data_IF_506959602395
#
_entry.id   IF_506959602395
#
_cell.length_a   1.000
_cell.length_b   1.000
_cell.length_c   1.000
_cell.angle_alpha   90.00
_cell.angle_beta   90.00
_cell.angle_gamma   90.00
#
_symmetry.space_group_name_H-M   'P 1'
#
loop_
_entity.id
_entity.type
_entity.pdbx_description
1 polymer ?
#
# COMPACT_ATOMS: atom_id res chain seq x y z
N UNK A 1 -68.88 47.90 -20.24
CA UNK A 1 -68.58 47.27 -18.22
C UNK A 1 -67.16 47.34 -18.89
N UNK A 2 -66.25 48.16 -17.83
CA UNK A 2 -64.75 47.40 -18.09
C UNK A 2 -64.13 46.91 -16.94
N UNK A 3 -63.55 45.73 -17.45
CA UNK A 3 -63.13 44.92 -15.95
C UNK A 3 -61.85 45.33 -15.78
N UNK A 4 -61.93 45.35 -14.14
CA UNK A 4 -60.85 45.52 -13.45
C UNK A 4 -59.79 44.68 -13.30
N UNK A 5 -58.63 44.48 -13.42
CA UNK A 5 -57.72 43.47 -12.98
C UNK A 5 -57.18 43.78 -11.38
N UNK A 6 -57.15 42.52 -11.14
CA UNK A 6 -56.99 42.43 -9.23
C UNK A 6 -55.20 42.17 -9.31
N UNK A 7 -54.52 43.08 -8.75
CA UNK A 7 -53.25 43.35 -8.57
C UNK A 7 -53.12 42.15 -6.91
N UNK A 8 -52.24 40.99 -7.61
CA UNK A 8 -52.02 40.06 -6.21
C UNK A 8 -50.20 40.79 -6.13
N UNK A 9 -50.47 41.20 -4.61
CA UNK A 9 -49.21 41.35 -4.16
C UNK A 9 -48.63 40.31 -3.68
N UNK A 10 -47.43 39.86 -4.53
CA UNK A 10 -46.82 38.68 -3.84
C UNK A 10 -46.25 39.21 -2.55
N UNK A 11 -45.90 38.79 -1.45
CA UNK A 11 -44.99 38.87 -0.22
C UNK A 11 -43.60 38.09 -0.63
N UNK A 12 -42.43 38.73 -0.77
CA UNK A 12 -41.49 38.00 -0.74
C UNK A 12 -40.64 37.70 0.85
N UNK A 13 -40.63 36.65 1.40
CA UNK A 13 -40.31 36.54 3.13
C UNK A 13 -38.64 36.09 2.48
N UNK A 14 -38.16 37.12 3.12
CA UNK A 14 -36.38 37.14 2.97
C UNK A 14 -36.23 36.03 4.08
N UNK A 15 -35.45 34.74 3.77
CA UNK A 15 -35.28 34.39 5.02
C UNK A 15 -33.65 34.35 5.08
N UNK A 16 -33.32 34.59 6.41
CA UNK A 16 -32.20 35.07 6.92
C UNK A 16 -30.99 33.39 6.63
N UNK A 17 -29.69 34.30 5.75
CA UNK A 17 -29.07 33.34 5.12
C UNK A 17 -28.21 32.60 6.26
N UNK A 18 -28.33 31.44 7.00
CA UNK A 18 -27.54 30.92 8.33
C UNK A 18 -26.40 31.28 7.68
N UNK A 19 -24.97 31.68 8.58
CA UNK A 19 -23.71 31.57 8.39
C UNK A 19 -23.68 30.11 8.39
N UNK A 20 -22.71 29.27 7.59
CA UNK A 20 -21.71 28.50 7.87
C UNK A 20 -20.88 28.64 8.87
N UNK A 21 -20.66 27.39 9.72
CA UNK A 21 -19.75 27.95 11.05
C UNK A 21 -18.31 27.79 9.77
N UNK A 22 -17.51 28.51 9.94
CA UNK A 22 -15.87 29.04 9.75
C UNK A 22 -15.28 27.95 10.18
N UNK A 23 -15.16 26.60 8.99
CA UNK A 23 -14.04 25.57 9.54
C UNK A 23 -12.93 26.41 10.23
N UNK A 24 -12.63 26.19 11.35
CA UNK A 24 -11.19 26.10 12.15
C UNK A 24 -9.96 25.74 11.04
N UNK A 25 -9.47 26.18 10.80
CA UNK A 25 -7.97 25.46 10.10
C UNK A 25 -7.41 24.34 10.96
N UNK A 26 -7.32 23.51 10.53
CA UNK A 26 -6.90 22.03 10.77
C UNK A 26 -5.33 22.82 11.35
N UNK A 27 -5.03 22.39 12.73
CA UNK A 27 -3.65 22.64 13.41
C UNK A 27 -3.01 22.00 12.30
N UNK A 28 -1.64 22.79 12.31
CA UNK A 28 -0.71 22.33 11.18
C UNK A 28 -0.03 21.35 11.76
N UNK A 29 -0.22 20.11 10.63
CA UNK A 29 0.47 18.97 11.26
C UNK A 29 1.92 19.15 11.49
N UNK A 30 2.45 18.71 13.30
CA UNK A 30 3.31 18.77 13.40
C UNK A 30 4.83 18.30 12.53
N UNK A 31 5.70 18.99 12.35
CA UNK A 31 6.71 18.42 11.36
C UNK A 31 7.33 17.02 11.70
N UNK A 32 7.57 16.50 10.21
CA UNK A 32 8.17 14.79 10.48
C UNK A 32 9.37 14.84 11.68
N UNK A 33 9.10 13.94 12.02
CA UNK A 33 10.71 13.40 12.62
C UNK A 33 11.92 13.26 11.55
N UNK A 34 13.22 13.86 11.82
CA UNK A 34 13.91 13.65 11.12
C UNK A 34 14.29 11.99 11.17
N UNK A 35 15.18 11.84 9.58
CA UNK A 35 15.04 10.14 9.65
C UNK A 35 16.21 9.67 10.43
N UNK A 36 15.05 8.16 9.86
CA UNK A 36 15.53 7.33 11.35
C UNK A 36 16.12 6.08 10.80
N UNK A 37 16.76 5.43 10.94
CA UNK A 37 17.56 4.33 10.45
C UNK A 37 17.91 2.95 12.00
N UNK A 38 17.44 1.74 11.32
CA UNK A 38 16.81 0.84 12.76
C UNK A 38 16.91 -0.53 12.19
N UNK A 39 17.07 -1.61 12.63
CA UNK A 39 17.07 -3.04 12.48
C UNK A 39 15.67 -3.43 12.97
N UNK A 40 14.54 -3.83 12.29
CA UNK A 40 13.81 -4.53 12.93
C UNK A 40 13.59 -5.61 12.36
N UNK A 41 12.84 -7.04 13.43
CA UNK A 41 12.26 -8.22 13.43
C UNK A 41 11.14 -8.36 13.75
N UNK A 42 10.41 -9.36 12.84
CA UNK A 42 9.01 -9.71 12.63
C UNK A 42 8.86 -11.05 13.00
N UNK A 43 7.98 -11.99 12.33
CA UNK A 43 7.39 -12.87 12.34
C UNK A 43 8.11 -14.09 11.14
N UNK A 44 8.80 -15.01 11.23
CA UNK A 44 8.93 -15.74 10.25
C UNK A 44 8.42 -15.39 9.01
N UNK A 45 9.34 -14.75 7.71
CA UNK A 45 9.23 -14.39 6.22
C UNK A 45 8.24 -13.40 6.13
N UNK A 46 7.99 -12.36 7.24
CA UNK A 46 7.77 -11.24 7.45
C UNK A 46 7.94 -9.89 6.44
N UNK A 47 9.19 -10.26 5.88
CA UNK A 47 9.90 -9.65 4.63
C UNK A 47 10.09 -10.47 4.00
N UNK A 48 9.49 -11.45 2.99
CA UNK A 48 9.77 -12.05 2.38
C UNK A 48 10.14 -13.67 3.00
N UNK A 49 10.39 -14.67 1.91
CA UNK A 49 10.93 -16.00 2.40
C UNK A 49 11.96 -16.13 2.81
N UNK A 50 12.00 -16.88 3.79
CA UNK A 50 13.21 -16.60 4.32
C UNK A 50 14.03 -15.71 4.99
N UNK A 51 13.20 -14.35 5.43
CA UNK A 51 13.15 -12.92 5.95
C UNK A 51 12.39 -12.58 6.88
N UNK A 52 13.32 -12.81 8.36
CA UNK A 52 12.25 -11.93 9.79
C UNK A 52 13.04 -10.69 10.17
N UNK A 53 13.99 -10.28 9.25
CA UNK A 53 14.56 -9.18 9.33
C UNK A 53 14.84 -8.14 8.39
N UNK A 54 14.62 -6.22 8.93
CA UNK A 54 14.68 -5.75 7.70
C UNK A 54 15.44 -4.53 8.17
N UNK A 55 16.06 -3.35 7.85
CA UNK A 55 16.15 -2.24 7.85
C UNK A 55 15.06 -0.80 7.94
N UNK A 56 14.76 -0.43 8.64
CA UNK A 56 13.72 0.76 8.63
C UNK A 56 14.56 1.77 8.17
N UNK A 57 13.79 2.70 7.13
CA UNK A 57 14.18 3.98 6.92
C UNK A 57 13.02 5.02 6.72
N UNK A 58 12.70 5.88 7.73
CA UNK A 58 11.52 6.51 8.33
C UNK A 58 11.63 7.90 8.57
N UNK A 59 10.86 8.81 7.98
CA UNK A 59 11.05 10.54 8.13
C UNK A 59 11.30 10.99 7.33
N UNK A 60 11.78 11.92 8.01
CA UNK A 60 12.03 13.31 6.74
C UNK A 60 13.54 13.41 6.32
N UNK A 61 14.14 13.59 5.26
CA UNK A 61 15.10 13.24 4.99
C UNK A 61 15.61 14.96 4.52
N UNK A 62 16.83 15.08 5.92
CA UNK A 62 17.50 16.40 6.89
C UNK A 62 18.45 16.51 6.27
N UNK A 63 19.87 17.51 6.30
CA UNK A 63 20.90 17.64 5.65
C UNK A 63 22.05 16.81 6.39
N UNK A 64 21.83 16.15 7.42
CA UNK A 64 22.81 15.36 7.67
C UNK A 64 22.70 14.14 7.51
N UNK A 65 21.42 13.41 7.02
CA UNK A 65 20.96 12.12 6.64
C UNK A 65 22.11 11.16 5.73
N UNK A 66 22.61 11.57 5.39
CA UNK A 66 23.72 10.88 4.54
C UNK A 66 24.89 10.69 5.69
N UNK A 67 25.13 10.92 5.99
CA UNK A 67 25.94 11.13 7.15
C UNK A 67 26.14 10.19 8.23
N UNK A 68 24.53 10.31 8.71
CA UNK A 68 23.87 9.14 9.64
C UNK A 68 23.52 7.66 8.79
N UNK A 69 23.47 7.48 7.67
CA UNK A 69 23.37 6.47 6.86
C UNK A 69 24.48 5.46 7.12
N UNK A 70 25.44 6.39 6.43
CA UNK A 70 26.62 5.91 6.07
C UNK A 70 27.24 5.83 7.64
N UNK A 71 27.07 5.89 8.95
CA UNK A 71 27.61 5.63 9.93
C UNK A 71 26.51 4.44 10.84
N UNK A 72 25.19 4.24 10.16
CA UNK A 72 24.36 3.15 10.72
C UNK A 72 25.32 2.06 9.74
N UNK A 73 25.26 2.05 8.57
CA UNK A 73 25.93 0.74 7.86
C UNK A 73 27.36 0.44 8.11
N UNK A 74 28.15 1.50 8.86
CA UNK A 74 29.42 0.70 9.33
C UNK A 74 29.46 0.18 10.70
N UNK A 75 28.24 0.73 11.40
CA UNK A 75 27.73 -0.24 13.03
C UNK A 75 27.07 -1.73 12.56
N UNK A 76 26.24 -1.75 11.50
CA UNK A 76 25.48 -2.57 10.93
C UNK A 76 26.06 -3.62 9.82
N UNK A 77 27.43 -3.72 9.55
CA UNK A 77 28.07 -4.40 8.36
C UNK A 77 27.45 -5.41 8.13
N UNK A 78 27.28 -6.23 9.46
CA UNK A 78 26.57 -7.85 9.20
C UNK A 78 25.09 -7.76 8.58
N UNK A 79 24.52 -6.62 8.83
CA UNK A 79 22.64 -6.75 8.44
C UNK A 79 22.83 -5.42 7.17
N UNK A 80 23.73 -5.01 6.48
CA UNK A 80 23.94 -4.25 5.44
C UNK A 80 22.89 -5.13 4.16
N UNK A 81 22.92 -6.29 3.60
CA UNK A 81 22.43 -7.01 3.30
C UNK A 81 20.72 -7.23 3.40
N UNK A 82 20.88 -6.78 4.11
CA UNK A 82 18.81 -7.00 4.78
C UNK A 82 18.12 -5.75 3.63
N UNK A 83 17.11 -6.27 3.28
CA UNK A 83 16.21 -5.66 2.58
C UNK A 83 15.84 -4.15 3.52
N UNK A 84 15.64 -2.92 2.74
CA UNK A 84 15.23 -1.47 3.11
C UNK A 84 13.75 -1.20 2.95
N UNK A 85 13.05 -0.72 4.15
CA UNK A 85 11.66 -0.23 4.04
C UNK A 85 11.85 1.12 4.38
N UNK A 86 11.29 1.65 3.44
CA UNK A 86 11.22 3.25 2.72
C UNK A 86 9.89 3.54 3.52
N UNK A 87 9.72 5.04 4.19
CA UNK A 87 8.42 5.40 4.67
C UNK A 87 9.01 6.94 5.27
N UNK A 88 8.78 7.81 3.46
CA UNK A 88 9.37 9.40 4.18
C UNK A 88 8.42 10.31 3.52
N UNK A 89 8.30 11.32 3.95
CA UNK A 89 7.88 12.51 3.48
C UNK A 89 8.27 13.47 1.98
N UNK A 90 10.01 12.93 1.92
CA UNK A 90 10.95 13.46 1.36
C UNK A 90 11.82 14.49 2.13
N UNK A 91 12.13 15.27 1.42
CA UNK A 91 12.97 15.99 2.46
C UNK A 91 14.60 17.05 1.46
N UNK A 92 15.54 16.64 2.02
CA UNK A 92 16.83 17.19 1.40
C UNK A 92 16.97 16.22 0.07
N UNK A 93 16.90 16.70 -0.99
CA UNK A 93 17.10 15.91 -2.44
C UNK A 93 18.30 15.61 -2.66
N UNK A 94 19.66 15.94 -2.28
CA UNK A 94 21.23 15.93 -2.01
C UNK A 94 21.61 15.07 -1.43
N UNK A 95 21.07 14.84 -0.06
CA UNK A 95 20.87 13.63 0.64
C UNK A 95 20.32 12.73 0.39
N UNK A 96 19.18 12.71 0.27
CA UNK A 96 18.81 11.72 -1.35
C UNK A 96 18.97 10.56 -1.99
N UNK A 97 19.63 11.40 -2.99
CA UNK A 97 21.13 11.37 -4.01
C UNK A 97 22.24 10.54 -3.78
N UNK A 98 23.06 11.48 -2.36
CA UNK A 98 24.11 10.61 -1.54
C UNK A 98 23.33 9.01 -1.02
N UNK A 99 22.14 9.01 -0.41
CA UNK A 99 21.87 7.21 0.13
C UNK A 99 21.89 6.95 -0.98
N UNK A 100 21.21 7.27 -2.35
CA UNK A 100 20.84 6.34 -3.37
C UNK A 100 21.90 5.72 -4.02
N UNK A 101 23.26 6.65 -4.03
CA UNK A 101 24.65 6.51 -4.02
C UNK A 101 24.96 4.63 -3.74
N UNK A 102 25.45 5.48 -2.52
CA UNK A 102 25.18 4.31 -1.22
C UNK A 102 24.48 2.82 -1.55
N UNK A 103 23.27 3.19 -1.94
CA UNK A 103 22.29 2.01 -1.77
C UNK A 103 22.70 0.92 -2.95
N UNK A 104 23.00 2.06 -4.21
CA UNK A 104 23.41 1.19 -5.43
C UNK A 104 24.95 0.37 -5.45
N UNK A 105 26.10 1.19 -4.40
CA UNK A 105 27.26 0.38 -3.84
C UNK A 105 27.04 -0.37 -3.19
N UNK A 106 25.85 -0.78 -2.65
CA UNK A 106 25.83 -2.21 -1.30
C UNK A 106 24.59 -3.28 -2.26
N UNK A 107 24.20 -2.95 -3.63
CA UNK A 107 23.58 -3.70 -4.25
C UNK A 107 22.16 -3.92 -3.47
N UNK A 108 21.42 -2.85 -2.91
CA UNK A 108 20.57 -3.14 -1.60
C UNK A 108 19.29 -3.23 -2.31
N UNK A 109 18.21 -3.92 -1.19
CA UNK A 109 16.88 -4.15 -2.29
C UNK A 109 16.33 -3.19 -1.46
N UNK A 110 15.44 -2.20 -2.00
CA UNK A 110 14.81 -0.91 -1.43
C UNK A 110 13.09 -1.68 -1.82
N UNK A 111 12.25 -1.16 -0.84
CA UNK A 111 10.54 -1.51 -0.74
C UNK A 111 9.99 -0.09 -0.17
N UNK A 112 8.38 -0.27 -0.18
CA UNK A 112 8.33 0.96 -0.03
C UNK A 112 7.04 0.08 1.14
N UNK A 113 6.95 0.61 2.61
CA UNK A 113 6.39 -0.11 3.77
C UNK A 113 6.89 0.89 4.94
N UNK A 114 5.68 0.86 5.84
CA UNK A 114 5.89 1.06 7.03
C UNK A 114 6.32 0.17 8.10
N UNK A 115 7.50 0.45 9.29
CA UNK A 115 7.36 -0.59 10.31
C UNK A 115 6.80 -0.01 11.73
N UNK A 116 6.10 -0.99 11.79
CA UNK A 116 5.07 -0.87 12.79
C UNK A 116 5.65 -1.42 14.21
N UNK A 117 6.20 -0.58 14.87
CA UNK A 117 7.11 -1.04 15.84
C UNK A 117 6.17 -1.67 16.91
N UNK A 118 6.06 -2.86 17.44
CA UNK A 118 5.37 -3.61 18.89
C UNK A 118 5.80 -3.56 19.99
N UNK A 119 6.69 -2.62 20.03
CA UNK A 119 7.94 -2.46 21.41
C UNK A 119 6.81 -0.93 21.88
N UNK A 120 6.57 -0.59 20.58
CA UNK A 120 5.57 0.81 21.05
C UNK A 120 4.75 0.94 22.28
N UNK A 121 4.14 -0.38 22.32
CA UNK A 121 3.12 -0.88 22.71
C UNK A 121 2.00 -0.26 22.38
N UNK A 122 1.20 0.40 23.49
CA UNK A 122 -0.22 1.55 22.33
C UNK A 122 -0.02 2.78 22.29
N UNK A 123 1.64 2.80 21.86
CA UNK A 123 2.39 4.62 21.79
C UNK A 123 2.08 4.62 19.95
N UNK A 124 1.78 6.14 20.23
CA UNK A 124 1.91 5.87 18.58
C UNK A 124 2.82 5.66 17.83
N UNK A 125 3.49 5.28 16.87
CA UNK A 125 4.41 5.45 15.81
C UNK A 125 5.14 6.44 15.58
N UNK A 126 4.64 7.86 16.22
CA UNK A 126 5.53 8.97 15.89
C UNK A 126 5.28 9.81 17.54
N UNK A 127 5.09 9.35 18.24
CA UNK A 127 5.52 9.28 19.81
C UNK A 127 6.92 9.70 20.28
N UNK A 128 7.13 10.88 20.87
CA UNK A 128 8.59 10.75 21.63
C UNK A 128 9.09 9.19 22.26
N UNK A 129 8.06 8.56 22.93
CA UNK A 129 8.63 7.45 23.09
C UNK A 129 9.14 6.07 22.51
N UNK A 130 7.87 6.25 20.97
CA UNK A 130 8.83 5.71 20.33
C UNK A 130 9.37 5.89 19.43
N UNK A 131 9.98 7.23 19.15
CA UNK A 131 10.77 7.72 18.58
C UNK A 131 12.05 7.54 19.29
N UNK A 132 12.43 7.63 20.39
CA UNK A 132 13.37 7.21 21.34
C UNK A 132 13.84 5.75 20.93
N UNK A 133 12.76 4.87 21.26
CA UNK A 133 12.84 3.36 21.17
C UNK A 133 13.27 2.76 19.72
N UNK A 134 13.62 3.87 18.45
CA UNK A 134 13.70 3.92 17.03
C UNK A 134 14.99 4.06 17.17
N UNK A 135 15.08 5.44 17.72
CA UNK A 135 16.86 5.60 17.82
C UNK A 135 17.87 5.28 18.90
N UNK A 136 17.11 4.06 19.70
CA UNK A 136 18.06 3.42 20.64
C UNK A 136 19.28 2.45 19.92
N UNK A 137 19.12 1.92 19.09
CA UNK A 137 20.03 1.26 17.80
C UNK A 137 19.97 -0.04 18.41
N UNK A 138 18.79 -0.88 19.21
CA UNK A 138 18.49 -2.10 19.12
C UNK A 138 17.69 -2.26 18.05
N UNK A 139 17.78 -4.10 17.78
CA UNK A 139 16.57 -4.28 17.54
C UNK A 139 15.44 -4.52 17.36
N UNK A 140 14.55 -4.02 16.99
CA UNK A 140 13.07 -3.97 17.70
C UNK A 140 11.72 -4.88 17.28
N UNK A 141 11.37 -5.38 17.99
CA UNK A 141 10.02 -5.87 17.39
C UNK A 141 9.00 -5.15 16.60
N UNK A 142 9.28 -6.01 15.32
CA UNK A 142 7.70 -4.80 14.63
C UNK A 142 6.87 -5.79 13.53
N UNK A 143 5.87 -5.17 12.79
CA UNK A 143 5.13 -5.75 11.37
C UNK A 143 4.96 -4.63 10.23
N UNK A 144 5.28 -5.18 9.44
CA UNK A 144 5.48 -4.26 7.98
C UNK A 144 4.16 -4.12 7.52
N UNK A 145 3.56 -2.60 7.16
CA UNK A 145 2.49 -2.13 6.62
C UNK A 145 2.65 -1.37 5.40
N UNK A 146 2.36 -2.16 4.12
CA UNK A 146 2.23 -1.32 3.51
C UNK A 146 1.10 -0.34 2.65
N UNK A 147 0.10 -1.09 3.22
CA UNK A 147 -0.91 0.29 3.13
C UNK A 147 -0.92 1.42 3.68
N UNK A 148 -0.80 2.48 2.63
CA UNK A 148 -1.13 3.84 3.18
C UNK A 148 0.76 4.50 3.41
N UNK A 149 1.76 3.31 3.37
CA UNK A 149 2.69 3.81 3.44
C UNK A 149 3.56 4.68 2.16
N UNK A 150 4.15 5.68 2.28
CA UNK A 150 4.81 6.66 1.33
C UNK A 150 6.01 6.93 1.09
N UNK A 151 6.60 6.74 -0.06
CA UNK A 151 7.77 7.72 -0.13
C UNK A 151 7.74 8.93 -1.31
N UNK A 152 7.51 9.94 -0.52
CA UNK A 152 7.28 11.07 -1.13
C UNK A 152 8.58 12.12 -1.86
N UNK A 153 8.20 13.42 -2.65
CA UNK A 153 9.16 14.52 -3.19
C UNK A 153 10.72 13.56 -3.19
N UNK A 154 11.63 13.81 -2.22
CA UNK A 154 12.93 13.30 -2.35
C UNK A 154 13.19 11.79 -2.49
N UNK A 155 12.08 10.99 -1.49
CA UNK A 155 12.34 9.79 -1.38
C UNK A 155 12.54 8.70 -2.44
N UNK A 156 11.42 8.95 -3.42
CA UNK A 156 11.65 8.28 -4.71
C UNK A 156 13.33 8.26 -5.31
N UNK A 157 13.56 9.58 -4.88
CA UNK A 157 15.17 9.47 -5.81
C UNK A 157 16.22 8.50 -4.94
N UNK A 158 15.89 8.23 -3.43
CA UNK A 158 16.84 7.42 -2.68
C UNK A 158 16.32 5.78 -2.89
N UNK A 159 15.23 5.58 -3.06
CA UNK A 159 14.69 4.25 -3.68
C UNK A 159 15.28 4.11 -4.81
N UNK A 160 15.12 4.91 -5.73
CA UNK A 160 15.68 4.86 -6.86
C UNK A 160 17.29 4.33 -7.58
N UNK A 161 18.01 4.15 -6.30
CA UNK A 161 19.63 3.82 -6.18
C UNK A 161 19.77 2.86 -5.92
N UNK A 162 18.55 2.25 -4.97
CA UNK A 162 18.87 0.21 -4.91
C UNK A 162 18.86 -0.33 -6.43
N UNK A 163 19.52 -1.80 -6.72
CA UNK A 163 19.53 -2.52 -7.28
C UNK A 163 17.99 -3.38 -8.20
N UNK A 164 17.47 -3.65 -6.26
CA UNK A 164 16.38 -4.34 -6.32
C UNK A 164 15.42 -3.09 -5.73
N UNK A 165 14.52 -2.59 -6.82
CA UNK A 165 13.54 -1.80 -6.48
C UNK A 165 11.75 -2.73 -6.32
N UNK A 166 11.16 -2.81 -5.34
CA UNK A 166 10.02 -3.31 -5.30
C UNK A 166 8.66 -2.19 -4.60
N UNK A 167 7.81 -2.25 -4.91
CA UNK A 167 6.72 -0.80 -4.62
C UNK A 167 5.38 -1.76 -4.49
N UNK A 168 5.23 -2.08 -3.22
CA UNK A 168 4.00 -2.51 -2.85
C UNK A 168 2.39 -2.03 -4.08
N UNK A 169 1.13 -2.84 -4.20
CA UNK A 169 0.31 -1.93 -5.11
C UNK A 169 -0.36 -1.12 -4.02
N UNK A 170 0.06 -1.34 -2.88
CA UNK A 170 -1.31 -0.47 -2.04
C UNK A 170 -0.01 0.57 -1.03
N UNK A 171 0.90 0.65 -1.59
CA UNK A 171 1.92 1.72 -1.31
C UNK A 171 2.13 2.86 -2.51
N UNK A 172 2.50 4.34 -1.74
CA UNK A 172 2.55 5.65 -2.93
C UNK A 172 4.33 5.76 -3.00
N UNK A 173 3.93 6.10 -4.21
CA UNK A 173 5.39 6.36 -4.65
C UNK A 173 5.59 7.76 -5.17
N UNK A 174 5.67 8.77 -4.63
CA UNK A 174 5.12 10.43 -5.05
C UNK A 174 6.17 11.30 -5.64
N UNK A 175 5.88 11.94 -6.91
CA UNK A 175 6.94 12.72 -7.13
C UNK A 175 6.55 14.34 -7.15
N UNK A 176 7.34 15.06 -7.73
CA UNK A 176 6.85 17.00 -7.87
C UNK A 176 8.43 17.57 -8.18
N UNK A 177 7.94 18.77 -8.61
CA UNK A 177 8.93 19.50 -8.92
C UNK A 177 9.95 20.36 -7.78
N UNK A 178 11.33 20.01 -7.64
CA UNK A 178 12.22 20.11 -6.49
C UNK A 178 12.09 22.07 -6.03
N UNK A 179 11.99 22.24 -5.38
CA UNK A 179 12.10 23.92 -4.22
C UNK A 179 13.41 24.11 -4.46
N UNK A 180 13.67 24.98 -4.90
CA UNK A 180 14.89 25.67 -4.65
C UNK A 180 15.14 26.72 -3.44
N UNK A 181 15.79 26.14 -2.62
CA UNK A 181 15.67 27.29 -1.23
C UNK A 181 17.28 27.98 -1.42
N UNK A 182 17.32 29.07 -1.39
CA UNK A 182 18.40 30.28 -1.42
C UNK A 182 18.57 30.59 -0.19
N UNK A 183 19.95 30.35 0.42
CA UNK A 183 20.67 31.12 1.59
C UNK A 183 21.06 32.43 1.40
N UNK A 184 20.55 33.68 1.95
CA UNK A 184 21.76 34.69 1.77
C UNK A 184 23.03 34.34 3.44
N UNK A 185 23.59 34.89 2.59
CA UNK A 185 25.05 35.06 3.46
C UNK A 185 25.05 36.53 4.66
N UNK A 186 24.90 37.55 3.60
CA UNK A 186 24.66 38.91 4.07
C UNK A 186 23.90 40.19 3.60
N UNK A 187 23.13 40.61 3.91
CA UNK A 187 22.34 42.19 3.57
C UNK A 187 20.97 41.50 2.44
N UNK A 188 20.06 42.86 2.22
CA UNK A 188 18.93 41.79 1.62
C UNK A 188 19.19 41.63 -0.16
N UNK A 189 19.09 40.42 -0.79
CA UNK A 189 19.16 40.42 -2.22
C UNK A 189 18.25 41.38 -2.94
N UNK A 190 19.04 41.59 -4.23
CA UNK A 190 17.80 42.58 -5.27
C UNK A 190 17.40 41.46 -5.64
N UNK A 191 15.93 41.57 -6.58
CA UNK A 191 15.04 40.74 -6.81
C UNK A 191 15.84 40.56 -8.07
N UNK A 192 16.42 40.93 -9.11
CA UNK A 192 17.47 40.31 -10.17
C UNK A 192 18.28 39.13 -9.61
N UNK A 193 19.11 39.62 -8.65
CA UNK A 193 19.77 38.44 -7.56
C UNK A 193 19.04 37.14 -7.24
N UNK A 194 17.99 37.12 -6.63
CA UNK A 194 17.08 36.14 -6.16
C UNK A 194 16.26 35.52 -7.32
N UNK A 195 16.61 36.28 -8.79
CA UNK A 195 15.85 36.04 -9.88
C UNK A 195 16.93 35.04 -10.47
N UNK A 196 18.05 35.29 -10.21
CA UNK A 196 19.08 34.83 -11.15
C UNK A 196 19.45 33.27 -10.71
N UNK A 197 19.79 33.68 -8.95
CA UNK A 197 19.93 32.87 -7.92
C UNK A 197 19.14 30.96 -8.17
N UNK A 198 18.30 31.79 -8.48
CA UNK A 198 16.64 30.57 -8.48
C UNK A 198 16.98 29.48 -9.55
N UNK A 199 17.21 30.86 -11.09
CA UNK A 199 17.54 29.82 -11.91
C UNK A 199 18.77 29.34 -12.34
N UNK A 200 19.92 29.40 -11.53
CA UNK A 200 20.95 28.43 -11.58
C UNK A 200 20.81 27.57 -10.59
N UNK A 201 19.98 27.49 -9.58
CA UNK A 201 19.32 26.83 -8.56
C UNK A 201 18.44 24.96 -9.56
N UNK A 202 17.85 26.01 -10.21
CA UNK A 202 16.49 24.83 -10.85
C UNK A 202 17.94 24.08 -12.06
N UNK A 203 18.46 24.79 -12.33
CA UNK A 203 19.16 24.17 -13.69
C UNK A 203 20.76 23.04 -13.12
N UNK A 204 21.17 23.22 -11.79
CA UNK A 204 21.90 22.72 -11.12
C UNK A 204 20.92 21.73 -10.79
N UNK A 205 19.60 21.29 -10.05
CA UNK A 205 18.80 20.61 -9.63
C UNK A 205 18.29 20.07 -10.76
N UNK A 206 17.93 20.04 -12.14
CA UNK A 206 18.10 19.73 -13.44
C UNK A 206 19.20 18.31 -13.85
N UNK A 207 20.53 19.34 -13.79
CA UNK A 207 21.65 18.11 -14.38
C UNK A 207 21.76 17.15 -13.07
N UNK A 208 21.49 17.77 -11.98
CA UNK A 208 22.35 16.62 -10.79
C UNK A 208 21.28 15.37 -11.21
N UNK A 209 19.69 15.69 -11.11
CA UNK A 209 18.68 14.63 -10.87
C UNK A 209 18.86 13.86 -12.38
N UNK A 210 19.27 14.64 -13.79
CA UNK A 210 19.18 13.69 -14.97
C UNK A 210 20.39 12.86 -14.81
N UNK A 211 21.65 13.24 -14.36
CA UNK A 211 23.02 12.36 -14.26
C UNK A 211 22.56 11.46 -13.54
N UNK A 212 21.57 11.61 -12.07
CA UNK A 212 21.36 10.34 -11.40
C UNK A 212 20.66 9.58 -11.85
N UNK A 213 19.67 9.70 -12.46
CA UNK A 213 18.41 8.55 -12.67
C UNK A 213 19.17 7.77 -13.92
N UNK A 214 20.00 8.74 -14.98
CA UNK A 214 20.12 8.09 -16.25
C UNK A 214 21.76 6.62 -15.43
N UNK A 215 22.35 7.18 -14.11
CA UNK A 215 23.47 6.30 -13.72
C UNK A 215 22.28 4.90 -12.94
N UNK A 216 21.02 5.14 -12.47
CA UNK A 216 20.18 4.63 -11.78
C UNK A 216 19.39 3.13 -12.84
N UNK A 217 19.80 3.82 -14.49
CA UNK A 217 19.39 2.90 -14.86
C UNK A 217 17.53 3.40 -15.48
N UNK A 218 17.22 4.66 -15.06
CA UNK A 218 15.49 4.99 -14.86
C UNK A 218 15.85 5.77 -16.06
N UNK A 219 14.61 5.81 -16.70
CA UNK A 219 13.89 6.36 -18.29
C UNK A 219 14.07 8.37 -17.53
N UNK A 220 14.37 9.17 -18.48
CA UNK A 220 14.17 10.64 -18.08
C UNK A 220 12.84 10.88 -18.44
N UNK A 221 11.63 10.26 -18.25
CA UNK A 221 10.45 10.64 -18.42
C UNK A 221 9.93 10.91 -17.36
N UNK A 222 10.65 10.51 -16.13
CA UNK A 222 9.79 10.54 -14.65
C UNK A 222 10.78 12.25 -14.58
N UNK A 223 11.42 12.32 -14.52
CA UNK A 223 11.73 13.82 -14.74
C UNK A 223 10.71 14.47 -15.50
N UNK A 224 10.62 14.63 -16.82
CA UNK A 224 9.53 15.14 -17.41
C UNK A 224 8.12 15.21 -16.18
N UNK A 225 7.19 13.94 -15.96
CA UNK A 225 6.54 14.35 -14.86
C UNK A 225 6.59 14.92 -13.57
N UNK A 226 7.53 14.73 -12.91
CA UNK A 226 7.98 15.40 -11.62
C UNK A 226 8.17 17.12 -11.86
N UNK A 227 8.69 17.51 -13.10
CA UNK A 227 8.62 18.88 -13.15
C UNK A 227 7.30 19.35 -13.64
N UNK A 228 6.28 18.45 -14.13
CA UNK A 228 5.04 19.31 -14.41
C UNK A 228 3.77 19.52 -13.42
N UNK A 229 4.46 19.03 -11.82
CA UNK A 229 3.59 18.89 -10.99
C UNK A 229 4.33 20.29 -9.61
N UNK A 230 3.21 21.11 -9.18
CA UNK A 230 4.04 22.10 -8.52
C UNK A 230 4.59 21.49 -7.32
N UNK A 231 5.48 22.13 -6.32
CA UNK A 231 6.33 21.87 -5.34
C UNK A 231 4.91 21.29 -4.27
N UNK A 232 3.51 22.32 -3.98
CA UNK A 232 2.76 22.17 -3.31
C UNK A 232 1.64 20.59 -3.55
N UNK A 233 1.86 20.43 -4.86
CA UNK A 233 1.01 19.02 -5.44
C UNK A 233 2.19 17.48 -5.52
N UNK A 234 1.16 16.69 -5.59
CA UNK A 234 1.90 15.44 -5.16
C UNK A 234 1.14 14.74 -6.56
N UNK A 235 2.14 14.06 -7.49
CA UNK A 235 1.93 13.13 -8.32
C UNK A 235 2.27 11.65 -7.78
N UNK A 236 1.29 11.04 -7.76
CA UNK A 236 1.54 9.30 -7.47
C UNK A 236 1.51 8.48 -8.72
N UNK A 237 2.79 8.19 -8.62
CA UNK A 237 3.53 6.92 -10.01
C UNK A 237 2.50 6.20 -9.68
N UNK A 238 1.58 6.05 -10.72
CA UNK A 238 0.99 4.54 -11.47
C UNK A 238 1.76 3.33 -11.88
N UNK A 239 1.38 2.14 -11.17
CA UNK A 239 2.13 0.92 -11.86
C UNK A 239 2.60 1.37 -13.13
N UNK A 240 1.84 1.55 -14.03
CA UNK A 240 2.41 1.74 -15.47
C UNK A 240 3.75 2.70 -16.02
N UNK A 241 3.83 3.67 -15.33
CA UNK A 241 4.45 4.59 -15.15
C UNK A 241 5.82 3.77 -14.18
N UNK A 242 5.77 3.58 -13.52
CA UNK A 242 7.07 2.80 -12.44
C UNK A 242 7.04 1.64 -13.37
N UNK A 243 6.74 1.00 -13.94
CA UNK A 243 7.04 -0.14 -15.09
C UNK A 243 8.24 0.15 -16.44
N UNK A 244 6.86 1.73 -16.84
CA UNK A 244 7.62 2.17 -17.80
C UNK A 244 9.30 2.64 -17.48
N UNK A 245 8.94 3.24 -17.00
CA UNK A 245 10.61 4.13 -15.97
C UNK A 245 11.30 3.03 -15.66
N UNK A 246 11.17 2.04 -15.58
CA UNK A 246 12.48 1.09 -14.70
C UNK A 246 12.14 0.73 -13.63
N UNK A 247 11.60 1.45 -12.77
CA UNK A 247 11.56 1.70 -11.26
C UNK A 247 10.85 0.19 -10.65
N UNK A 248 10.11 -0.51 -10.97
CA UNK A 248 10.03 -1.45 -10.66
C UNK A 248 8.87 -2.43 -12.06
N UNK A 249 9.96 -3.57 -12.94
CA UNK A 249 9.44 -3.89 -13.87
C UNK A 249 8.47 -5.16 -14.13
N UNK A 250 8.27 -5.37 -12.51
CA UNK A 250 7.34 -6.63 -12.25
C UNK A 250 6.19 -6.46 -13.12
N UNK A 251 5.53 -7.77 -13.50
CA UNK A 251 4.11 -7.78 -14.23
C UNK A 251 3.05 -8.49 -13.52
N UNK A 252 3.60 -8.74 -12.13
CA UNK A 252 2.56 -9.50 -11.24
C UNK A 252 3.27 -8.62 -10.07
N UNK A 253 2.61 -7.88 -8.96
CA UNK A 253 3.07 -7.17 -7.89
C UNK A 253 1.76 -7.65 -6.93
N UNK A 254 2.15 -8.13 -5.44
CA UNK A 254 1.59 -8.15 -4.78
C UNK A 254 1.78 -7.83 -3.41
N UNK A 255 0.83 -7.47 -2.46
CA UNK A 255 1.32 -7.62 -0.85
C UNK A 255 1.16 -8.98 -0.28
N UNK A 256 2.06 -9.04 1.08
CA UNK A 256 2.01 -9.88 2.00
C UNK A 256 0.34 -10.28 2.05
N UNK A 257 -0.35 -11.30 2.60
CA UNK A 257 -1.29 -11.34 3.68
C UNK A 257 -1.20 -10.68 4.73
N UNK A 258 -2.84 -9.36 5.07
CA UNK A 258 -2.27 -8.89 6.30
C UNK A 258 -3.67 -9.13 6.77
N UNK A 259 -3.22 -9.32 8.31
CA UNK A 259 -4.93 -9.11 9.19
C UNK A 259 -5.03 -8.12 9.59
N UNK A 260 -6.55 -7.48 9.27
CA UNK A 260 -7.08 -6.17 9.25
C UNK A 260 -8.38 -6.33 10.56
N UNK A 261 -8.42 -5.42 11.50
CA UNK A 261 -9.08 -5.37 12.32
C UNK A 261 -9.91 -3.92 12.46
N UNK A 262 -10.88 -3.67 11.25
CA UNK A 262 -11.29 -2.19 11.13
C UNK A 262 -12.94 -2.32 10.99
N UNK A 263 -13.63 -2.32 12.16
CA UNK A 263 -14.69 -2.91 12.32
C UNK A 263 -15.16 -4.48 12.19
N UNK A 264 -14.96 -5.36 11.20
CA UNK A 264 -14.68 -6.41 10.80
C UNK A 264 -13.59 -7.24 10.71
N UNK A 265 -12.70 -8.06 11.23
CA UNK A 265 -11.89 -8.48 11.46
C UNK A 265 -11.92 -9.77 10.26
N UNK A 266 -10.42 -9.53 9.43
CA UNK A 266 -10.44 -10.28 7.83
C UNK A 266 -8.65 -10.04 7.85
N UNK A 267 -8.56 -11.18 6.93
CA UNK A 267 -6.84 -11.05 6.42
C UNK A 267 -7.19 -10.74 4.88
N UNK A 268 -6.40 -9.51 4.58
CA UNK A 268 -6.48 -9.20 3.41
C UNK A 268 -5.24 -9.22 2.66
N UNK A 269 -5.08 -9.56 0.78
CA UNK A 269 -3.88 -9.36 -0.04
C UNK A 269 -4.53 -8.30 -1.44
N UNK A 270 -3.64 -7.79 -1.60
CA UNK A 270 -3.95 -7.16 -2.70
C UNK A 270 -2.90 -7.42 -3.62
N UNK A 271 -3.09 -7.17 -4.85
CA UNK A 271 -2.05 -7.75 -6.22
C UNK A 271 -2.44 -6.41 -7.32
N UNK A 272 -1.41 -5.81 -8.04
CA UNK A 272 -1.49 -6.12 -9.69
C UNK A 272 -1.76 -5.98 -10.71
N UNK A 273 -2.04 -6.80 -11.16
CA UNK A 273 -1.23 -7.90 -12.52
C UNK A 273 -1.14 -7.09 -13.94
N UNK A 274 -0.24 -7.21 -14.48
CA UNK A 274 0.01 -6.77 -16.32
C UNK A 274 -1.21 -7.49 -16.97
N UNK A 275 -2.00 -6.87 -17.75
CA UNK A 275 -2.70 -7.78 -18.71
C UNK A 275 -1.97 -8.47 -19.96
N UNK A 276 -2.34 -9.91 -19.99
CA UNK A 276 -1.63 -10.62 -21.31
C UNK A 276 -1.28 -9.62 -22.94
N UNK A 277 -2.29 -8.02 -23.30
CA UNK A 277 -1.77 -7.72 -24.39
C UNK A 277 -0.85 -6.58 -23.66
N UNK A 278 -0.42 -6.76 -22.33
CA UNK A 278 0.84 -5.57 -21.77
C UNK A 278 0.12 -4.19 -21.98
N UNK A 279 -0.85 -3.69 -22.21
CA UNK A 279 -1.42 -2.45 -22.89
C UNK A 279 -1.75 -1.84 -21.29
N UNK A 280 -2.80 -2.70 -20.08
CA UNK A 280 -2.97 -2.30 -19.03
C UNK A 280 -2.61 -2.81 -17.92
N UNK A 281 -3.25 -2.62 -16.40
CA UNK A 281 -3.15 -3.24 -15.44
C UNK A 281 -4.58 -3.45 -14.83
N UNK A 282 -4.83 -4.16 -13.86
CA UNK A 282 -5.53 -4.83 -13.55
C UNK A 282 -5.42 -5.18 -12.61
N UNK A 283 -6.32 -4.57 -11.01
CA UNK A 283 -6.60 -4.91 -9.47
C UNK A 283 -7.27 -5.78 -9.27
N UNK A 284 -6.71 -6.59 -8.34
CA UNK A 284 -6.85 -7.71 -7.76
C UNK A 284 -6.90 -7.88 -6.68
N UNK A 285 -8.07 -8.17 -5.45
CA UNK A 285 -7.88 -7.94 -3.81
C UNK A 285 -8.69 -9.76 -3.44
N UNK A 286 -7.86 -10.26 -2.19
CA UNK A 286 -8.51 -11.10 -1.61
C UNK A 286 -8.66 -10.53 -0.30
N UNK A 287 -9.79 -11.50 0.53
CA UNK A 287 -9.94 -11.09 1.69
C UNK A 287 -11.17 -12.74 2.17
N UNK A 288 -10.40 -12.66 3.35
CA UNK A 288 -10.59 -13.75 4.42
C UNK A 288 -10.97 -13.66 5.26
N UNK A 289 -12.64 -14.33 5.69
CA UNK A 289 -12.71 -13.79 7.18
C UNK A 289 -13.48 -15.05 7.21
N UNK A 290 -13.98 -15.02 8.65
CA UNK A 290 -14.70 -16.11 9.75
C UNK A 290 -16.32 -15.60 9.59
N UNK A 291 -17.03 -16.80 9.48
CA UNK A 291 -18.30 -16.53 10.12
C UNK A 291 -18.44 -17.44 11.65
N UNK A 292 -17.95 -18.07 11.52
CA UNK A 292 -17.14 -18.55 12.95
C UNK A 292 -16.11 -19.56 12.85
N UNK A 293 -15.67 -20.09 14.63
CA UNK A 293 -14.50 -21.16 14.54
C UNK A 293 -14.25 -22.00 13.27
N UNK A 294 -15.35 -21.93 12.72
CA UNK A 294 -15.48 -23.43 12.05
C UNK A 294 -15.89 -23.35 10.63
N UNK A 295 -16.02 -22.59 10.43
CA UNK A 295 -16.28 -21.95 8.65
C UNK A 295 -15.65 -20.25 8.23
N UNK A 296 -14.96 -20.55 7.40
CA UNK A 296 -14.77 -19.26 6.52
C UNK A 296 -14.81 -19.04 5.14
N UNK A 297 -14.88 -18.09 4.98
CA UNK A 297 -15.19 -17.20 3.49
C UNK A 297 -13.85 -16.78 3.23
N UNK A 298 -13.61 -16.69 1.86
CA UNK A 298 -12.90 -16.38 0.78
C UNK A 298 -13.53 -15.33 -0.61
N UNK A 299 -13.14 -14.04 -0.43
CA UNK A 299 -13.61 -13.01 -1.62
C UNK A 299 -12.18 -13.04 -2.27
N UNK A 300 -12.46 -13.31 -3.56
CA UNK A 300 -11.69 -12.62 -5.01
C UNK A 300 -12.49 -11.54 -5.70
N UNK A 301 -11.67 -9.77 -5.17
CA UNK A 301 -12.44 -9.26 -6.32
C UNK A 301 -11.42 -8.81 -7.33
N UNK A 302 -11.90 -8.80 -8.60
CA UNK A 302 -10.76 -8.43 -9.33
C UNK A 302 -11.87 -6.78 -10.46
N UNK A 303 -10.65 -6.42 -10.51
CA UNK A 303 -11.03 -5.21 -11.80
C UNK A 303 -11.60 -5.74 -13.18
N UNK A 304 -12.58 -5.28 -13.36
CA UNK A 304 -13.13 -5.99 -15.14
C UNK A 304 -12.91 -4.55 -15.89
N UNK A 305 -12.29 -4.71 -16.64
CA UNK A 305 -12.14 -3.83 -17.99
C UNK A 305 -12.77 -4.60 -18.88
N UNK A 306 -14.00 -4.11 -19.20
CA UNK A 306 -14.32 -4.76 -21.13
C UNK A 306 -14.57 -6.26 -21.63
N UNK A 307 -13.91 -7.46 -20.91
CA UNK A 307 -13.95 -8.72 -21.73
C UNK A 307 -12.33 -9.13 -21.10
N UNK A 308 -12.74 -11.04 -20.71
CA UNK A 308 -13.78 -12.03 -21.17
C UNK A 308 -14.23 -12.13 -19.75
N UNK A 309 -15.27 -12.34 -19.30
CA UNK A 309 -15.87 -13.02 -17.75
C UNK A 309 -15.40 -14.64 -17.93
N UNK A 310 -14.31 -14.82 -17.22
CA UNK A 310 -13.78 -16.32 -17.04
C UNK A 310 -15.38 -16.88 -16.09
N UNK A 311 -15.45 -18.10 -16.40
CA UNK A 311 -16.85 -19.09 -16.36
C UNK A 311 -16.51 -19.83 -14.61
N UNK A 312 -15.16 -20.28 -14.43
CA UNK A 312 -14.41 -20.66 -13.45
C UNK A 312 -13.87 -20.12 -13.09
N UNK A 313 -13.37 -19.91 -12.04
CA UNK A 313 -12.26 -19.56 -10.77
C UNK A 313 -12.14 -20.59 -9.84
N UNK A 314 -10.57 -21.50 -9.74
CA UNK A 314 -10.14 -21.81 -8.30
C UNK A 314 -9.31 -21.72 -8.37
N UNK A 315 -8.82 -22.64 -6.82
CA UNK A 315 -7.56 -22.56 -6.34
C UNK A 315 -7.04 -23.56 -5.54
N UNK A 316 -5.74 -23.61 -5.71
CA UNK A 316 -5.00 -25.11 -5.05
C UNK A 316 -5.22 -24.89 -4.08
N UNK A 317 -5.37 -26.16 -3.04
CA UNK A 317 -6.21 -26.48 -1.34
C UNK A 317 -5.42 -26.98 -1.19
N UNK A 318 -4.24 -27.79 -1.17
CA UNK A 318 -3.23 -29.00 -0.95
C UNK A 318 -3.64 -30.35 -0.80
N UNK A 319 -5.02 -30.72 -1.41
CA UNK A 319 -5.49 -31.56 -1.62
C UNK A 319 -5.75 -32.34 -3.27
N UNK A 320 -6.13 -33.10 -3.65
CA UNK A 320 -6.29 -33.73 -5.10
C UNK A 320 -7.14 -33.10 -5.72
N UNK A 321 -8.41 -32.30 -5.35
CA UNK A 321 -9.56 -31.16 -6.10
C UNK A 321 -8.84 -29.51 -5.82
N UNK A 322 -9.13 -28.56 -6.37
CA UNK A 322 -9.04 -27.67 -6.29
C UNK A 322 -10.42 -27.07 -5.83
N UNK A 323 -10.29 -25.99 -5.06
CA UNK A 323 -11.49 -24.76 -4.35
C UNK A 323 -12.39 -24.12 -5.65
N UNK A 324 -13.41 -24.53 -6.21
CA UNK A 324 -14.31 -23.39 -6.57
C UNK A 324 -15.20 -22.36 -6.54
N UNK A 325 -14.46 -21.16 -6.73
CA UNK A 325 -15.55 -19.94 -6.88
C UNK A 325 -16.74 -20.48 -6.74
N UNK A 326 -18.19 -19.76 -6.23
CA UNK A 326 -19.08 -19.91 -6.79
C UNK A 326 -19.73 -18.66 -7.55
N UNK A 327 -20.45 -19.36 -8.92
CA UNK A 327 -20.97 -18.79 -10.29
C UNK A 327 -22.39 -18.27 -10.14
N UNK A 328 -22.97 -17.09 -10.55
CA UNK A 328 -22.19 -15.90 -11.35
C UNK A 328 -21.42 -15.45 -10.13
N UNK A 329 -20.62 -14.63 -10.10
CA UNK A 329 -19.66 -13.59 -8.81
C UNK A 329 -21.07 -12.15 -8.86
N UNK A 330 -20.91 -11.95 -8.09
CA UNK A 330 -21.39 -10.25 -7.47
C UNK A 330 -20.70 -9.58 -8.76
N UNK A 331 -21.48 -8.27 -9.31
CA UNK A 331 -20.93 -7.33 -10.09
C UNK A 331 -21.13 -6.24 -9.29
N UNK A 332 -20.51 -5.57 -8.36
CA UNK A 332 -20.28 -4.21 -7.96
C UNK A 332 -19.70 -3.15 -8.89
N UNK A 333 -20.10 -2.27 -9.03
CA UNK A 333 -19.94 -1.22 -10.32
C UNK A 333 -18.21 -1.48 -10.67
N UNK A 334 -17.41 -1.57 -11.56
CA UNK A 334 -16.46 -1.97 -12.45
C UNK A 334 -15.64 -3.09 -11.86
N UNK A 335 -16.46 -3.79 -11.05
CA UNK A 335 -15.22 -5.29 -10.48
C UNK A 335 -16.51 -6.29 -10.84
N UNK A 336 -15.61 -7.88 -10.88
CA UNK A 336 -16.47 -8.91 -10.18
C UNK A 336 -16.18 -9.08 -8.56
N UNK A 337 -17.05 -9.77 -7.63
CA UNK A 337 -16.74 -10.09 -6.86
C UNK A 337 -17.16 -11.80 -6.76
N UNK A 338 -16.13 -12.68 -6.96
CA UNK A 338 -15.93 -14.44 -6.55
C UNK A 338 -16.51 -14.91 -4.97
N UNK A 339 -16.81 -15.64 -4.58
CA UNK A 339 -17.20 -15.65 -3.41
C UNK A 339 -16.79 -17.44 -2.90
N UNK A 340 -15.92 -18.04 -1.86
CA UNK A 340 -15.48 -19.17 -1.98
C UNK A 340 -15.76 -19.59 -0.34
N UNK A 341 -16.86 -20.10 0.31
CA UNK A 341 -17.02 -21.12 1.31
C UNK A 341 -16.39 -22.37 1.69
N UNK A 342 -15.34 -21.89 3.16
CA UNK A 342 -14.73 -23.74 3.36
C UNK A 342 -14.98 -23.68 4.75
N UNK A 343 -14.46 -25.16 5.37
CA UNK A 343 -13.97 -25.31 6.40
C UNK A 343 -12.90 -24.63 7.01
N UNK A 344 -12.57 -24.94 8.17
CA UNK A 344 -10.87 -24.02 9.24
C UNK A 344 -10.01 -25.29 8.46
N UNK A 345 -10.15 -26.64 8.21
CA UNK A 345 -9.26 -27.25 7.57
C UNK A 345 -8.90 -26.73 6.73
N UNK A 346 -9.31 -26.36 5.08
CA UNK A 346 -9.45 -25.91 4.05
C UNK A 346 -8.07 -24.27 4.10
N UNK A 347 -8.69 -23.84 5.02
CA UNK A 347 -8.16 -22.33 5.09
C UNK A 347 -6.90 -22.66 5.47
N UNK A 348 -6.43 -23.89 6.95
CA UNK A 348 -5.20 -23.99 7.10
C UNK A 348 -4.40 -24.81 6.17
N UNK A 349 -5.00 -25.92 5.79
CA UNK A 349 -4.48 -26.06 4.09
C UNK A 349 -3.66 -24.87 3.20
N UNK A 350 -4.82 -24.33 3.17
CA UNK A 350 -4.17 -23.20 2.27
C UNK A 350 -3.10 -22.70 2.70
N UNK A 351 -3.15 -21.90 3.96
CA UNK A 351 -2.02 -21.49 4.76
C UNK A 351 -0.77 -22.10 4.50
N UNK A 352 -0.88 -23.49 4.62
CA UNK A 352 0.62 -24.39 4.84
C UNK A 352 1.38 -24.41 3.40
N UNK A 353 0.57 -23.96 2.16
CA UNK A 353 1.70 -24.03 1.00
C UNK A 353 2.06 -22.78 1.05
N UNK A 354 3.07 -23.35 -0.07
CA UNK A 354 4.72 -22.42 -0.57
C UNK A 354 3.78 -21.67 -1.00
N UNK A 355 2.85 -21.47 -1.88
CA UNK A 355 2.02 -20.61 -3.07
C UNK A 355 0.38 -21.00 -3.02
N UNK A 356 -0.10 -20.29 -3.49
CA UNK A 356 -1.69 -20.70 -4.20
C UNK A 356 -1.51 -20.62 -5.49
N UNK A 357 -2.22 -21.58 -6.00
CA UNK A 357 -2.39 -21.47 -7.61
C UNK A 357 -3.57 -20.94 -8.05
N UNK A 358 -4.06 -20.02 -8.28
CA UNK A 358 -5.40 -19.49 -8.82
C UNK A 358 -5.26 -19.93 -10.59
N UNK A 359 -6.47 -20.57 -10.87
CA UNK A 359 -6.85 -21.09 -11.91
C UNK A 359 -7.77 -19.98 -12.66
N UNK A 360 -8.35 -19.55 -13.89
CA UNK A 360 -9.13 -18.78 -14.22
C UNK A 360 -9.57 -19.73 -15.76
N UNK A 361 -10.91 -20.01 -15.79
CA UNK A 361 -11.27 -21.05 -17.25
C UNK A 361 -12.13 -20.10 -17.47
N UNK A 362 -12.15 -20.07 -19.01
CA UNK A 362 -14.06 -19.83 -19.91
C UNK A 362 -13.59 -19.64 -21.47
N UNK A 363 -14.90 -19.13 -21.89
CA UNK A 363 -15.12 -19.04 -23.30
C UNK A 363 -15.29 -17.76 -23.66
N UNK A 364 -14.19 -17.27 -24.52
CA UNK A 364 -14.35 -15.92 -25.35
C UNK A 364 -15.92 -15.76 -26.35
N UNK A 365 -16.41 -14.60 -27.02
CA UNK A 365 -17.46 -14.54 -27.46
C UNK A 365 -17.51 -15.01 -29.00
N UNK A 366 -15.77 -15.47 -29.23
CA UNK A 366 -15.28 -15.87 -30.60
C UNK A 366 -15.30 -17.77 -30.47
N UNK A 367 -15.51 -18.02 -28.94
CA UNK A 367 -15.48 -19.54 -28.76
C UNK A 367 -14.15 -19.75 -28.57
N UNK A 368 -13.16 -19.20 -28.32
CA UNK A 368 -11.67 -19.58 -28.24
C UNK A 368 -12.23 -20.00 -26.21
N UNK A 369 -11.41 -20.98 -25.82
CA UNK A 369 -10.94 -21.42 -24.71
C UNK A 369 -10.05 -20.14 -24.55
N UNK A 370 -10.45 -19.79 -22.92
CA UNK A 370 -9.41 -18.93 -22.10
C UNK A 370 -8.99 -19.71 -20.76
N UNK A 371 -8.27 -19.65 -20.66
CA UNK A 371 -7.37 -19.88 -19.31
C UNK A 371 -6.29 -19.13 -19.21
N UNK A 372 -6.24 -18.83 -17.60
CA UNK A 372 -5.51 -17.77 -16.98
C UNK A 372 -4.49 -18.45 -15.69
N UNK A 373 -3.67 -18.57 -15.47
CA UNK A 373 -3.00 -18.87 -13.70
C UNK A 373 -2.08 -17.73 -13.28
N UNK A 374 -2.21 -17.67 -12.00
CA UNK A 374 -1.36 -16.81 -11.43
C UNK A 374 -1.07 -17.58 -10.01
N UNK A 375 0.28 -17.58 -9.45
CA UNK A 375 0.87 -17.49 -8.56
C UNK A 375 0.55 -16.79 -7.65
N UNK A 376 0.08 -16.65 -6.24
CA UNK A 376 -0.59 -16.05 -5.30
C UNK A 376 0.74 -16.65 -4.28
N UNK A 377 1.86 -15.85 -3.77
CA UNK A 377 2.49 -15.88 -2.12
C UNK A 377 1.37 -15.91 -1.23
N UNK A 378 2.04 -16.79 -0.16
CA UNK A 378 1.25 -17.48 1.18
C UNK A 378 1.91 -16.44 2.04
N UNK A 379 3.16 -15.38 1.88
CA UNK A 379 3.46 -14.53 2.82
C UNK A 379 2.64 -14.08 3.54
N UNK A 380 2.89 -14.23 4.95
CA UNK A 380 2.27 -13.64 6.18
C UNK A 380 0.60 -14.32 6.22
N UNK A 381 0.47 -15.58 5.58
CA UNK A 381 -1.05 -15.87 5.34
C UNK A 381 -0.86 -16.99 7.00
N UNK A 382 -0.08 -17.72 7.16
CA UNK A 382 -0.41 -18.19 8.46
C UNK A 382 -0.42 -17.41 9.71
N UNK A 383 0.73 -16.52 9.77
CA UNK A 383 0.13 -15.97 11.21
C UNK A 383 -0.92 -14.18 11.12
N UNK A 384 -1.19 -14.15 10.09
CA UNK A 384 -2.48 -13.61 10.02
C UNK A 384 -3.91 -14.06 10.20
N UNK A 385 -3.48 -15.57 9.72
CA UNK A 385 -4.91 -16.94 10.27
C UNK A 385 -4.57 -16.87 11.69
N UNK A 386 -3.62 -17.45 11.85
CA UNK A 386 -3.33 -17.21 13.30
C UNK A 386 -4.26 -15.80 14.76
N UNK A 387 -4.02 -15.14 13.91
CA UNK A 387 -4.34 -13.67 14.01
C UNK A 387 -6.03 -13.20 13.82
N UNK A 388 -6.51 -13.77 13.08
CA UNK A 388 -8.16 -14.03 12.70
C UNK A 388 -8.83 -15.17 13.17
N UNK A 389 -8.32 -16.31 13.59
CA UNK A 389 -8.66 -17.12 14.33
C UNK A 389 -8.93 -16.81 16.02
N UNK A 390 -8.24 -16.35 16.39
CA UNK A 390 -8.40 -15.76 17.61
C UNK A 390 -9.81 -14.40 17.95
N UNK A 391 -10.23 -13.92 16.95
CA UNK A 391 -11.33 -13.16 17.01
C UNK A 391 -12.65 -13.88 16.25
N UNK A 392 -12.40 -14.70 15.99
CA UNK A 392 -13.97 -15.68 14.98
C UNK A 392 -14.81 -16.40 16.46
N UNK A 393 -15.94 -15.52 16.05
CA UNK A 393 -16.90 -16.00 17.36
C UNK A 393 -16.84 -17.62 17.21
N UNK A 394 -17.65 -18.11 17.91
CA UNK A 394 -18.26 -19.69 18.29
C UNK A 394 -19.04 -19.91 17.09
N UNK A 395 -19.26 -21.06 16.86
CA UNK A 395 -20.41 -21.90 16.18
C UNK A 395 -21.52 -21.39 16.94
N UNK A 396 -22.54 -20.79 16.25
CA UNK A 396 -23.83 -21.03 16.88
C UNK A 396 -24.69 -22.16 17.29
N UNK A 397 -25.09 -22.30 18.51
CA UNK A 397 -25.51 -23.44 18.66
C UNK A 397 -27.06 -23.62 18.09
N UNK A 398 -27.16 -24.13 17.03
CA UNK A 398 -28.65 -24.82 16.24
C UNK A 398 -29.45 -25.16 17.36
N UNK A 399 -30.49 -24.13 17.43
CA UNK A 399 -31.57 -24.40 18.83
C UNK A 399 -32.43 -25.76 17.98
N UNK A 400 -31.90 -26.75 19.00
CA UNK A 400 -32.97 -28.31 19.10
C UNK A 400 -33.94 -27.50 18.82
N UNK A 401 -34.59 -27.91 17.21
CA UNK A 401 -35.83 -27.55 16.88
C UNK A 401 -36.48 -28.37 17.70
N UNK A 402 -38.37 -27.74 18.63
CA UNK A 402 -39.12 -28.41 19.08
C UNK A 402 -39.08 -30.32 19.63
N UNK A 403 -38.23 -30.47 20.46
CA UNK A 403 -38.71 -31.66 21.07
C UNK A 403 -40.00 -31.88 20.71
N UNK A 404 -40.67 -32.78 19.56
CA UNK A 404 -42.10 -34.05 19.35
C UNK A 404 -42.30 -33.96 20.81
N UNK A 405 -43.49 -33.46 21.61
CA UNK A 405 -44.28 -34.11 22.69
C UNK A 405 -44.77 -35.51 22.44
N UNK A 406 -44.36 -36.12 23.46
CA UNK A 406 -44.72 -37.96 23.35
C UNK A 406 -46.21 -37.53 23.43
N UNK A 407 -46.92 -38.29 22.71
CA UNK A 407 -48.17 -38.71 22.22
C UNK A 407 -48.52 -39.97 23.14
N UNK A 408 -49.17 -38.86 24.69
CA UNK A 408 -49.57 -40.04 25.64
C UNK A 408 -50.81 -40.85 24.59
N UNK A 409 -50.84 -41.97 24.09
CA UNK A 409 -51.98 -42.82 23.82
C UNK A 409 -52.97 -43.31 25.12
N UNK A 410 -53.34 -42.76 25.44
CA UNK A 410 -54.63 -43.00 26.38
C UNK A 410 -55.41 -44.39 26.25
N UNK A 411 -55.00 -45.45 26.31
CA UNK A 411 -55.88 -46.87 26.36
C UNK A 411 -57.16 -46.74 26.68
N UNK A 412 -58.22 -46.78 25.51
CA UNK A 412 -59.24 -47.99 25.95
C UNK A 412 -59.28 -49.45 25.03
#
# INVERSE_FOLDING_TARGET
>A
MPFRPLAIATLLLSAPALAAPATRPSPAAAPAPSVMFYIAKGAPDSCGRGCDRWIAVEGQINGDAAGRFKQFIKRHLKDRHLPMYFSSPGGNLEQAIFIGNMLRELSATARVARTIVKDCGFEAQASEVCLKLKRSGRELAGDLATRGAQCNSACPYLVLGAAVRQVAPDAILGVHSPKVVLRSSGGQPTREMVVAATQRGVERADRLLSNYVFKMGIEGELLDVAKTIKFEDMHVLTRDQMFRFGIDRREFVETPWAFENLGRALIRKSAIARTENGKSWRALQWRLFCHNTEQFQLDFQRQVSVTPSFATISISSGGAKPLTFAYPPAKPAGYELWGLRMPKSSAQAIADLPQIDLTETGIAPDGRRLAQAEKLSTEGLPASLASLLATCPPPRETAAGPQAMPQNSAAK
#
